data_IF_010574054464
#
_entry.id   IF_010574054464
#
_cell.length_a   1.000
_cell.length_b   1.000
_cell.length_c   1.000
_cell.angle_alpha   90.00
_cell.angle_beta   90.00
_cell.angle_gamma   90.00
#
_symmetry.space_group_name_H-M   'P 1'
#
loop_
_entity.id
_entity.type
_entity.pdbx_description
1 polymer ?
#
# COMPACT_ATOMS: atom_id res chain seq x y z
N UNK A 1 19.48 -18.25 8.07
CA UNK A 1 18.60 -17.90 7.44
C UNK A 1 17.69 -16.92 8.21
N UNK A 2 17.31 -15.92 7.37
CA UNK A 2 16.33 -14.70 8.07
C UNK A 2 15.15 -14.70 7.65
N UNK A 3 14.24 -14.88 8.67
CA UNK A 3 12.80 -14.89 8.57
C UNK A 3 12.21 -14.03 7.18
N UNK A 4 11.38 -14.61 6.78
CA UNK A 4 10.94 -14.41 5.57
C UNK A 4 10.09 -12.66 6.21
N UNK A 5 10.78 -11.95 6.09
CA UNK A 5 10.31 -10.20 6.65
C UNK A 5 8.73 -9.55 6.03
N UNK A 6 7.79 -9.18 5.94
CA UNK A 6 6.88 -8.81 5.34
C UNK A 6 6.92 -7.38 6.26
N UNK A 7 7.00 -6.53 5.71
CA UNK A 7 7.23 -5.13 5.63
C UNK A 7 5.67 -4.24 5.72
N UNK A 8 4.79 -3.55 6.42
CA UNK A 8 3.57 -3.00 5.73
C UNK A 8 3.87 -1.19 6.43
N UNK A 9 3.88 -0.70 6.00
CA UNK A 9 3.86 1.05 5.91
C UNK A 9 2.28 1.51 5.73
N UNK A 10 1.99 1.92 7.22
CA UNK A 10 0.42 2.34 6.76
C UNK A 10 0.61 4.08 6.86
N UNK A 11 -0.12 4.88 6.01
CA UNK A 11 -0.26 6.21 5.99
C UNK A 11 -1.62 6.95 6.22
N UNK A 12 -1.76 7.83 7.23
CA UNK A 12 -3.03 8.71 7.31
C UNK A 12 -4.04 8.00 8.33
N UNK A 13 -3.77 6.62 8.76
CA UNK A 13 -5.02 5.81 9.43
C UNK A 13 -5.23 6.41 10.58
N UNK A 14 -4.65 7.17 11.40
CA UNK A 14 -5.43 8.33 12.53
C UNK A 14 -6.74 9.18 11.62
N UNK A 15 -6.23 10.00 10.63
CA UNK A 15 -7.33 10.89 10.01
C UNK A 15 -8.72 10.24 9.03
N UNK A 16 -8.48 8.85 8.93
CA UNK A 16 -9.82 8.05 8.65
C UNK A 16 -10.40 7.28 9.90
N UNK A 17 -9.99 7.59 10.80
CA UNK A 17 -10.55 6.82 12.32
C UNK A 17 -10.12 4.78 12.12
N UNK A 18 -9.25 4.62 11.30
CA UNK A 18 -8.88 3.19 11.40
C UNK A 18 -8.30 2.66 11.87
N UNK A 19 -8.02 1.33 12.33
CA UNK A 19 -6.98 0.65 12.94
C UNK A 19 -5.70 0.29 12.39
N UNK A 20 -4.54 1.02 12.76
CA UNK A 20 -3.48 0.72 11.68
C UNK A 20 -2.94 -1.15 11.99
N UNK A 21 -3.19 -1.55 13.30
CA UNK A 21 -3.10 -2.87 13.84
C UNK A 21 -3.91 -3.62 12.78
N UNK A 22 -5.41 -3.34 12.30
CA UNK A 22 -6.47 -4.53 11.60
C UNK A 22 -5.46 -4.50 10.17
N UNK A 23 -5.11 -3.52 9.43
CA UNK A 23 -4.57 -3.17 8.04
C UNK A 23 -3.22 -3.83 8.06
N UNK A 24 -2.38 -3.78 9.15
CA UNK A 24 -1.43 -4.77 9.27
C UNK A 24 -1.66 -6.03 9.25
N UNK A 25 -2.56 -7.15 9.88
CA UNK A 25 -3.07 -8.05 10.18
C UNK A 25 -3.53 -8.60 8.72
N UNK A 26 -4.23 -7.76 8.49
CA UNK A 26 -5.17 -8.08 7.32
C UNK A 26 -4.28 -8.37 5.82
N UNK A 27 -3.14 -7.35 6.03
CA UNK A 27 -2.47 -7.06 4.52
C UNK A 27 -1.71 -8.47 4.64
N UNK A 28 -0.62 -8.84 6.04
CA UNK A 28 0.10 -9.96 6.76
C UNK A 28 -0.74 -11.08 6.25
N UNK A 29 -1.82 -11.47 7.02
CA UNK A 29 -2.74 -12.71 6.43
C UNK A 29 -2.83 -13.03 4.70
N UNK A 30 -3.30 -11.47 4.09
CA UNK A 30 -3.25 -11.76 2.43
C UNK A 30 -2.02 -11.88 1.92
N UNK A 31 -1.12 -11.24 2.55
CA UNK A 31 0.45 -11.80 2.13
C UNK A 31 1.02 -13.87 2.46
N UNK A 32 1.01 -13.86 3.42
CA UNK A 32 1.03 -14.90 3.41
C UNK A 32 -0.12 -15.93 2.93
N UNK A 33 -1.43 -16.13 2.06
CA UNK A 33 -2.08 -16.98 1.79
C UNK A 33 -1.69 -16.63 0.57
N UNK A 34 -0.96 -15.67 -0.31
CA UNK A 34 -0.69 -16.09 -1.74
C UNK A 34 0.93 -16.23 -1.83
N UNK A 35 1.52 -16.35 -0.48
CA UNK A 35 3.42 -17.12 -0.36
C UNK A 35 3.85 -16.12 -0.70
N UNK A 36 3.53 -15.09 -0.58
CA UNK A 36 4.99 -13.93 -0.99
C UNK A 36 5.41 -13.50 0.38
N UNK A 37 6.59 -13.26 -0.16
CA UNK A 37 8.26 -13.59 1.20
C UNK A 37 8.56 -12.52 1.18
N UNK A 38 9.26 -11.65 1.71
CA UNK A 38 10.55 -10.57 1.44
C UNK A 38 9.65 -9.15 1.19
N UNK A 39 8.44 -8.68 1.34
CA UNK A 39 7.96 -8.11 0.31
C UNK A 39 7.56 -6.99 0.81
N UNK A 40 7.80 -5.54 0.44
CA UNK A 40 7.41 -4.57 1.41
C UNK A 40 5.44 -3.50 0.78
N UNK A 41 5.09 -3.29 1.11
CA UNK A 41 4.00 -2.86 0.92
C UNK A 41 3.54 -1.77 1.52
N UNK A 42 3.40 -0.49 1.15
CA UNK A 42 3.06 0.70 1.73
C UNK A 42 1.67 0.62 1.52
N UNK A 43 1.02 1.09 2.37
CA UNK A 43 -0.83 1.54 1.92
C UNK A 43 -1.09 3.06 2.37
N UNK A 44 -1.55 3.66 1.59
CA UNK A 44 -1.72 5.29 2.23
C UNK A 44 -3.23 5.54 2.02
N UNK A 45 -4.29 5.88 2.64
CA UNK A 45 -5.42 6.11 3.05
C UNK A 45 -5.37 7.61 2.85
N UNK A 46 -6.66 7.65 1.86
CA UNK A 46 -7.32 9.11 1.13
C UNK A 46 -8.55 9.39 0.97
N UNK A 47 -8.82 10.81 0.85
CA UNK A 47 -10.13 10.77 0.59
C UNK A 47 -10.60 11.12 -0.87
N UNK A 48 -12.05 10.87 -1.12
CA UNK A 48 -12.43 10.42 -2.72
C UNK A 48 -11.67 11.72 -3.32
N UNK A 49 -11.63 13.42 -2.95
CA UNK A 49 -11.22 13.95 -3.51
C UNK A 49 -9.54 13.86 -4.04
N UNK A 50 -8.81 13.20 -2.91
CA UNK A 50 -7.56 13.00 -2.94
C UNK A 50 -7.48 11.84 -4.31
N UNK A 51 -8.20 10.95 -4.06
CA UNK A 51 -8.26 9.70 -5.09
C UNK A 51 -8.76 10.12 -6.06
N UNK A 52 -9.30 10.81 -6.80
CA UNK A 52 -9.72 11.13 -7.83
C UNK A 52 -8.67 11.79 -8.76
N UNK A 53 -7.98 12.62 -8.01
CA UNK A 53 -6.67 13.47 -8.63
C UNK A 53 -5.22 12.60 -9.04
N UNK A 54 -5.17 11.30 -7.66
CA UNK A 54 -4.29 10.65 -8.36
C UNK A 54 -4.67 9.86 -9.26
N UNK A 55 -5.96 9.25 -9.36
CA UNK A 55 -6.29 8.44 -10.78
C UNK A 55 -6.64 9.45 -11.67
N UNK A 56 -6.09 10.24 -11.78
CA UNK A 56 -6.33 11.19 -13.61
C UNK A 56 -5.19 11.50 -13.60
N UNK A 57 -4.08 11.68 -12.51
CA UNK A 57 -2.77 11.77 -12.67
C UNK A 57 -1.74 10.63 -12.94
N UNK A 58 -2.33 9.54 -12.35
CA UNK A 58 -1.77 8.30 -12.83
C UNK A 58 -2.51 7.41 -14.21
N UNK A 59 -3.75 7.83 -14.47
CA UNK A 59 -4.67 6.54 -15.34
C UNK A 59 -5.18 7.55 -16.02
N UNK A 60 -5.09 8.57 -16.03
CA UNK A 60 -6.14 9.48 -17.07
C UNK A 60 -7.13 9.57 -16.88
N UNK A 61 -8.17 8.89 -15.49
CA UNK A 61 -9.25 8.76 -15.46
C UNK A 61 -9.69 9.85 -14.38
N UNK A 62 -11.01 10.86 -14.38
CA UNK A 62 -11.15 11.86 -13.71
C UNK A 62 -12.39 11.29 -13.15
N UNK A 63 -12.29 10.20 -12.40
CA UNK A 63 -13.21 9.72 -11.12
C UNK A 63 -12.60 9.29 -10.18
N UNK A 64 -12.80 9.02 -8.98
CA UNK A 64 -12.64 8.18 -7.69
C UNK A 64 -12.56 6.64 -8.02
N UNK A 65 -12.02 6.29 -7.01
CA UNK A 65 -12.07 4.40 -7.03
C UNK A 65 -11.86 3.65 -5.72
N UNK A 66 -12.20 2.63 -5.36
CA UNK A 66 -12.05 2.04 -3.97
C UNK A 66 -10.08 1.83 -3.99
N UNK A 67 -9.63 1.40 -4.73
CA UNK A 67 -8.31 1.12 -4.84
C UNK A 67 -7.44 1.11 -6.13
N UNK A 68 -6.36 2.37 -5.51
CA UNK A 68 -5.18 2.24 -6.35
C UNK A 68 -4.16 1.23 -6.19
N UNK A 69 -2.94 0.79 -6.82
CA UNK A 69 -2.13 -0.02 -6.96
C UNK A 69 -0.94 -0.01 -7.61
N UNK A 70 0.50 0.59 -7.61
CA UNK A 70 1.31 1.02 -7.91
C UNK A 70 2.38 0.01 -7.39
N UNK A 71 3.39 -0.38 -8.76
CA UNK A 71 4.89 -1.29 -8.19
C UNK A 71 5.67 -0.37 -7.77
N UNK A 72 6.31 -0.60 -6.91
CA UNK A 72 7.74 0.26 -6.81
C UNK A 72 8.72 0.05 -8.17
N UNK A 73 9.03 1.20 -8.35
CA UNK A 73 10.18 1.64 -9.67
C UNK A 73 11.28 0.64 -9.45
N UNK A 74 11.91 -0.04 -10.76
CA UNK A 74 12.47 -1.54 -10.60
C UNK A 74 13.85 -0.64 -10.46
N UNK A 75 14.02 0.97 -10.25
CA UNK A 75 15.45 1.65 -10.63
C UNK A 75 15.41 2.66 -9.16
N UNK A 76 15.18 2.03 -8.10
CA UNK A 76 15.58 3.17 -6.95
C UNK A 76 17.20 2.76 -6.91
N UNK A 77 17.64 3.31 -6.46
CA UNK A 77 19.70 2.86 -6.32
C UNK A 77 19.02 2.28 -4.89
N UNK A 78 19.83 0.74 -4.31
CA UNK A 78 19.89 0.50 -3.47
C UNK A 78 20.79 1.24 -2.49
N UNK A 79 20.68 1.80 -1.78
CA UNK A 79 21.51 2.18 -0.95
C UNK A 79 22.43 1.22 0.01
N UNK A 80 23.86 1.07 -0.21
CA UNK A 80 24.33 -0.17 0.40
C UNK A 80 24.30 -0.29 1.63
#
# INVERSE_FOLDING_TARGET
MGSPEIRVEVANAQAFHISEDAIHEALRTALRLIKKTNVSVEVILVDDSTMCEINRTSRGKNESTNVLSFSEPEELPRIP
#
